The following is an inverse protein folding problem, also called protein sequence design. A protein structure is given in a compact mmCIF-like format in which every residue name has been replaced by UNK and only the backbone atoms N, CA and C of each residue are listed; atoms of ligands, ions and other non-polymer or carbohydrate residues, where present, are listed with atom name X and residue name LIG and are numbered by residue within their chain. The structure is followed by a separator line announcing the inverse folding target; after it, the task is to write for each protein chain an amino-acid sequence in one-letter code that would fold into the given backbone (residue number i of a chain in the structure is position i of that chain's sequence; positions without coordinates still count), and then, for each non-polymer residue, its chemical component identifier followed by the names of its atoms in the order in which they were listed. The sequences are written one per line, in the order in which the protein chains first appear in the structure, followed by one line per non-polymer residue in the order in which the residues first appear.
data_IF_102526395516
#
_entry.id   IF_102526395516
#
_cell.length_a   1.000
_cell.length_b   1.000
_cell.length_c   1.000
_cell.angle_alpha   90.00
_cell.angle_beta   90.00
_cell.angle_gamma   90.00
#
_symmetry.space_group_name_H-M   'P 1'
#
loop_
_entity.id
_entity.type
_entity.pdbx_description
1 polymer ?
#
# COMPACT_ATOMS: atom_id res chain seq x y z
N UNK A 1 15.67 -15.57 7.94
CA UNK A 1 15.86 -14.38 7.77
C UNK A 1 16.68 -13.80 7.20
N UNK A 2 17.11 -13.15 5.88
CA UNK A 2 18.08 -12.53 5.35
C UNK A 2 17.21 -12.02 4.77
N UNK A 3 16.99 -10.70 5.51
CA UNK A 3 16.33 -9.62 4.27
C UNK A 3 17.47 -8.92 3.54
N UNK A 4 16.57 -8.19 2.44
CA UNK A 4 17.31 -8.00 0.80
C UNK A 4 17.36 -6.47 1.21
N UNK A 5 18.65 -5.75 1.41
CA UNK A 5 18.66 -4.65 1.47
C UNK A 5 19.15 -4.62 0.27
N UNK A 6 18.40 -3.20 -0.47
CA UNK A 6 18.94 -2.93 -1.20
C UNK A 6 20.38 -1.55 -0.91
N UNK A 7 21.42 -2.33 -1.23
CA UNK A 7 22.18 -1.70 -0.67
C UNK A 7 22.52 -0.01 -2.29
N UNK A 8 22.64 0.90 -1.40
CA UNK A 8 23.25 1.99 -2.37
C UNK A 8 24.50 2.46 -2.21
N UNK A 9 24.80 2.87 -2.78
CA UNK A 9 26.92 3.20 -2.84
C UNK A 9 26.59 4.48 -2.19
N UNK A 10 27.15 4.71 -0.99
CA UNK A 10 27.91 5.90 -0.30
C UNK A 10 29.60 5.90 -1.05
N UNK A 11 29.94 7.06 -2.17
CA UNK A 11 31.35 7.21 -1.71
C UNK A 11 31.30 8.50 -0.96
N UNK A 12 32.43 8.93 0.49
CA UNK A 12 32.28 9.87 1.01
C UNK A 12 33.65 10.96 0.91
N UNK A 13 33.39 12.27 1.30
CA UNK A 13 34.82 11.89 2.46
C UNK A 13 34.08 13.67 3.41
N UNK A 14 35.27 13.91 4.14
CA UNK A 14 34.62 14.98 5.31
C UNK A 14 35.24 15.96 5.07
N UNK A 15 34.60 16.83 5.99
CA UNK A 15 35.17 18.03 6.47
C UNK A 15 34.60 18.29 7.94
N UNK A 16 35.29 18.08 8.75
CA UNK A 16 35.58 18.72 10.24
C UNK A 16 35.83 20.18 10.10
N UNK A 17 35.40 21.50 10.99
CA UNK A 17 35.81 21.31 12.23
C UNK A 17 35.07 22.89 12.88
N UNK A 18 35.19 22.87 14.28
CA UNK A 18 34.31 23.59 15.31
C UNK A 18 33.26 24.70 15.56
N UNK A 19 33.09 24.40 16.92
CA UNK A 19 32.93 25.27 18.06
C UNK A 19 31.60 25.73 18.75
N UNK A 20 30.99 25.84 18.96
CA UNK A 20 30.88 26.38 20.47
C UNK A 20 30.48 27.59 21.10
N UNK A 21 29.87 28.26 21.77
CA UNK A 21 28.73 28.51 21.93
C UNK A 21 28.41 30.11 22.69
N UNK A 22 27.27 30.66 22.36
CA UNK A 22 26.73 31.82 23.23
C UNK A 22 25.64 31.90 23.57
N UNK A 23 25.62 32.28 24.67
CA UNK A 23 24.38 32.17 25.96
C UNK A 23 23.47 33.12 25.66
N UNK A 24 22.29 32.72 26.46
CA UNK A 24 21.38 33.58 26.81
C UNK A 24 20.96 35.37 26.33
N UNK A 25 19.71 34.96 25.41
CA UNK A 25 18.89 36.55 26.27
C UNK A 25 18.10 36.28 26.88
N UNK A 26 16.88 36.65 27.86
CA UNK A 26 16.21 36.44 28.57
C UNK A 26 14.54 37.09 28.13
N UNK A 27 13.58 36.26 28.55
CA UNK A 27 12.23 37.02 28.26
C UNK A 27 11.64 38.19 28.25
N UNK A 28 10.83 38.69 27.08
CA UNK A 28 10.28 40.04 27.06
C UNK A 28 8.58 39.49 26.69
N UNK A 29 7.82 39.13 27.43
CA UNK A 29 6.55 39.10 26.48
C UNK A 29 5.47 40.36 26.76
N UNK A 30 5.38 41.10 25.47
CA UNK A 30 4.54 42.22 25.69
C UNK A 30 3.13 41.96 24.43
N UNK A 31 1.83 41.82 24.83
CA UNK A 31 1.03 41.66 23.98
C UNK A 31 0.97 42.63 22.79
N UNK A 32 0.77 42.32 21.55
CA UNK A 32 0.21 42.87 20.85
C UNK A 32 -0.57 41.97 19.61
N UNK A 33 -2.08 42.00 19.77
CA UNK A 33 -3.04 41.89 19.22
C UNK A 33 -2.68 42.34 18.07
N UNK A 34 -2.66 41.92 16.93
CA UNK A 34 -2.89 42.43 15.39
C UNK A 34 -4.22 41.68 14.72
N UNK A 35 -4.89 42.55 14.51
CA UNK A 35 -6.49 42.43 13.61
C UNK A 35 -5.87 42.00 12.12
N UNK A 36 -6.38 41.02 11.74
CA UNK A 36 -6.62 40.18 10.32
C UNK A 36 -7.38 40.96 9.52
N UNK A 37 -6.89 42.20 8.66
CA UNK A 37 -7.67 42.53 7.26
C UNK A 37 -8.03 42.14 6.51
N UNK A 38 -9.20 42.76 6.03
CA UNK A 38 -9.80 41.95 4.78
C UNK A 38 -9.57 41.70 3.41
N UNK A 39 -8.31 40.87 3.04
CA UNK A 39 -7.51 40.61 1.53
C UNK A 39 -8.08 39.75 0.91
N UNK A 40 -9.01 38.71 1.74
CA UNK A 40 -9.42 37.27 0.89
C UNK A 40 -10.84 37.21 0.55
N UNK A 41 -11.37 38.77 0.12
CA UNK A 41 -12.93 38.18 -0.91
C UNK A 41 -12.83 37.99 -2.01
N UNK A 42 -11.41 38.08 -2.98
CA UNK A 42 -11.61 38.17 -4.44
C UNK A 42 -10.84 36.56 -4.70
N UNK A 43 -10.92 35.65 -4.33
CA UNK A 43 -9.86 34.73 -4.70
C UNK A 43 -11.20 33.31 -4.65
N UNK A 44 -12.80 33.32 -4.43
CA UNK A 44 -13.33 32.43 -4.26
C UNK A 44 -14.54 32.43 -5.08
N UNK A 45 -14.61 33.51 -5.55
CA UNK A 45 -15.81 33.71 -7.22
C UNK A 45 -15.13 32.73 -8.71
N UNK A 46 -14.00 32.31 -8.51
CA UNK A 46 -13.68 31.98 -10.06
C UNK A 46 -13.98 29.86 -9.83
N UNK A 47 -14.12 29.50 -8.88
CA UNK A 47 -14.76 28.15 -9.24
C UNK A 47 -15.70 27.45 -9.04
N UNK A 48 -16.59 28.23 -10.12
CA UNK A 48 -18.81 27.48 -9.98
C UNK A 48 -18.38 27.38 -11.52
N UNK A 49 -17.61 27.21 -12.27
CA UNK A 49 -17.33 26.86 -13.68
C UNK A 49 -17.07 25.69 -14.31
N UNK A 50 -16.67 25.15 -13.37
CA UNK A 50 -16.13 23.19 -14.42
C UNK A 50 -16.88 22.79 -13.50
N UNK A 51 -17.87 22.45 -14.02
CA UNK A 51 -18.62 21.01 -13.63
C UNK A 51 -17.96 19.88 -15.13
N UNK A 52 -17.08 19.23 -13.61
CA UNK A 52 -16.56 18.18 -14.16
C UNK A 52 -17.18 17.01 -13.76
N UNK A 53 -17.88 15.94 -14.59
CA UNK A 53 -18.38 14.88 -14.87
C UNK A 53 -17.43 13.78 -13.85
N UNK A 54 -17.77 13.72 -12.67
CA UNK A 54 -17.26 12.81 -11.61
C UNK A 54 -17.64 11.72 -12.65
N UNK A 55 -16.95 10.62 -12.48
CA UNK A 55 -17.06 9.01 -12.41
C UNK A 55 -16.92 8.56 -13.62
N UNK A 56 -16.28 8.69 -14.61
CA UNK A 56 -15.44 7.55 -15.39
C UNK A 56 -15.42 6.38 -14.66
N UNK A 57 -16.27 5.31 -15.24
CA UNK A 57 -16.14 3.61 -14.31
C UNK A 57 -14.01 3.40 -14.83
N UNK A 58 -13.96 2.95 -13.42
CA UNK A 58 -12.58 2.45 -13.74
C UNK A 58 -12.83 1.10 -15.22
N UNK A 59 -11.66 1.94 -16.30
CA UNK A 59 -11.47 1.33 -17.49
C UNK A 59 -11.41 -0.35 -17.55
N UNK A 60 -10.25 -0.66 -16.37
CA UNK A 60 -10.51 -1.84 -15.88
C UNK A 60 -10.76 -2.43 -15.02
N UNK A 61 -11.93 -3.57 -14.67
CA UNK A 61 -12.25 -4.12 -13.66
C UNK A 61 -11.26 -4.77 -13.06
N UNK A 62 -10.06 -5.22 -13.34
CA UNK A 62 -8.86 -5.86 -13.30
C UNK A 62 -7.28 -5.38 -13.31
N UNK A 63 -6.50 -4.42 -12.85
CA UNK A 63 -5.55 -4.14 -12.83
C UNK A 63 -4.22 -4.58 -12.89
N UNK A 64 -3.51 -4.69 -13.26
CA UNK A 64 -1.85 -5.64 -13.24
C UNK A 64 -0.85 -4.63 -13.13
N UNK A 65 -0.53 -3.94 -12.30
CA UNK A 65 1.10 -2.85 -11.92
C UNK A 65 2.30 -3.86 -11.94
N UNK A 66 3.04 -2.89 -12.53
CA UNK A 66 4.49 -3.36 -12.46
C UNK A 66 5.34 -2.52 -11.54
N UNK A 67 5.67 -3.03 -10.36
CA UNK A 67 6.77 -2.22 -9.39
C UNK A 67 8.05 -3.00 -9.20
N UNK A 68 8.55 -3.25 -10.32
CA UNK A 68 9.79 -3.82 -10.41
C UNK A 68 10.67 -2.76 -10.83
N UNK A 69 12.21 -2.89 -10.61
CA UNK A 69 13.08 -1.74 -11.18
C UNK A 69 13.57 -2.37 -12.38
N UNK A 70 12.81 -2.51 -13.00
CA UNK A 70 13.05 -3.06 -14.93
C UNK A 70 13.79 -2.38 -15.80
N UNK A 71 14.05 -0.94 -15.43
CA UNK A 71 14.35 0.14 -16.41
C UNK A 71 15.38 0.01 -17.02
N UNK A 72 16.43 -0.56 -15.60
CA UNK A 72 17.73 -0.79 -16.00
C UNK A 72 18.63 -2.12 -17.65
N UNK A 73 17.21 -2.72 -17.77
CA UNK A 73 17.00 -3.86 -18.97
C UNK A 73 17.60 -3.36 -20.11
N UNK A 74 16.41 -2.17 -20.30
CA UNK A 74 16.64 -1.36 -21.37
C UNK A 74 17.52 -0.26 -21.39
N UNK A 75 18.08 -0.18 -20.60
CA UNK A 75 18.53 1.57 -20.37
C UNK A 75 20.35 1.05 -20.32
N UNK A 76 20.87 -0.64 -20.25
CA UNK A 76 22.02 -0.74 -20.15
C UNK A 76 22.56 -2.29 -20.68
N UNK A 77 21.29 -3.11 -21.41
CA UNK A 77 21.70 -4.10 -22.06
C UNK A 77 20.52 -4.57 -22.88
N UNK A 78 19.75 -3.68 -23.41
CA UNK A 78 18.96 -2.76 -24.99
C UNK A 78 18.18 -4.43 -24.52
N UNK A 79 17.31 -4.65 -22.79
CA UNK A 79 16.55 -6.04 -23.76
C UNK A 79 15.05 -5.44 -23.34
N UNK A 80 14.45 -5.45 -24.20
CA UNK A 80 13.10 -4.23 -23.88
C UNK A 80 11.97 -5.70 -23.53
N UNK A 81 11.52 -5.34 -22.38
CA UNK A 81 10.36 -6.10 -21.77
C UNK A 81 9.05 -5.66 -22.04
N UNK A 82 8.17 -6.59 -23.10
CA UNK A 82 6.82 -6.07 -23.95
C UNK A 82 5.87 -5.82 -22.80
N UNK A 83 5.96 -5.00 -21.72
CA UNK A 83 4.71 -5.06 -20.83
C UNK A 83 3.13 -4.61 -21.23
N UNK A 84 3.53 -3.30 -21.61
CA UNK A 84 2.07 -2.99 -22.49
C UNK A 84 1.74 -4.10 -23.41
N UNK A 85 2.24 -4.42 -24.16
CA UNK A 85 1.82 -5.43 -25.21
C UNK A 85 1.23 -6.73 -24.13
N UNK A 86 1.25 -6.92 -23.06
CA UNK A 86 0.86 -8.06 -22.28
C UNK A 86 0.10 -7.44 -21.32
N UNK A 87 -1.04 -6.23 -21.11
CA UNK A 87 -1.76 -5.44 -20.51
C UNK A 87 -1.29 -5.22 -19.36
N UNK A 88 0.42 -4.95 -18.61
CA UNK A 88 0.85 -4.84 -17.63
C UNK A 88 0.74 -3.70 -17.81
N UNK A 89 0.39 -2.70 -16.41
CA UNK A 89 0.33 -1.35 -16.50
C UNK A 89 2.00 -1.05 -15.93
N UNK A 90 2.57 -0.23 -16.61
CA UNK A 90 4.01 0.21 -16.17
C UNK A 90 4.09 1.89 -15.84
N UNK A 91 4.86 2.63 -15.32
CA UNK A 91 5.11 3.99 -15.42
C UNK A 91 5.77 4.03 -16.71
N UNK A 92 6.23 5.62 -17.47
CA UNK A 92 6.80 5.47 -18.50
C UNK A 92 8.33 5.16 -18.46
N UNK A 93 8.82 4.44 -19.39
CA UNK A 93 10.35 4.29 -19.44
C UNK A 93 11.05 3.31 -18.35
N UNK A 94 9.54 2.14 -17.67
CA UNK A 94 9.49 1.34 -16.53
C UNK A 94 10.07 1.91 -15.43
N UNK A 95 10.19 3.30 -15.10
CA UNK A 95 11.07 4.40 -14.11
C UNK A 95 10.17 3.83 -12.94
N UNK A 96 10.86 3.06 -11.69
CA UNK A 96 10.37 2.72 -10.93
C UNK A 96 9.78 3.72 -9.73
N UNK A 97 9.64 4.92 -10.26
CA UNK A 97 8.36 6.04 -9.81
C UNK A 97 7.94 6.73 -10.50
N UNK A 98 6.72 6.99 -10.89
CA UNK A 98 6.02 7.24 -11.78
C UNK A 98 4.49 7.59 -12.15
N UNK A 99 3.72 7.96 -12.59
CA UNK A 99 2.66 8.24 -12.96
C UNK A 99 1.36 6.95 -12.91
N UNK A 100 1.96 5.88 -12.84
CA UNK A 100 0.75 4.83 -12.76
C UNK A 100 1.54 4.10 -11.25
N UNK A 101 2.55 4.26 -10.69
CA UNK A 101 2.84 3.45 -9.41
C UNK A 101 3.77 4.34 -8.94
N UNK A 102 3.84 4.73 -7.36
CA UNK A 102 5.07 5.38 -6.56
C UNK A 102 5.21 4.70 -5.42
N UNK A 103 6.23 3.65 -4.98
CA UNK A 103 6.26 3.01 -3.98
C UNK A 103 7.27 3.84 -3.30
N UNK A 104 7.60 4.68 -1.68
CA UNK A 104 8.13 5.51 -0.85
C UNK A 104 8.74 4.34 0.21
N UNK A 105 9.78 4.19 0.31
CA UNK A 105 10.36 3.48 0.88
C UNK A 105 11.02 4.29 2.36
N UNK A 106 11.14 3.68 3.12
CA UNK A 106 11.68 3.82 4.63
C UNK A 106 12.30 5.12 4.72
N UNK A 107 13.43 5.33 3.78
CA UNK A 107 14.42 6.48 3.98
C UNK A 107 14.04 7.43 2.88
N UNK A 108 12.95 7.39 2.32
CA UNK A 108 12.71 8.23 1.20
C UNK A 108 11.87 9.07 1.50
N UNK A 109 11.03 8.84 1.99
CA UNK A 109 9.92 9.96 2.53
C UNK A 109 9.26 10.19 3.48
N UNK A 110 9.35 11.75 3.92
CA UNK A 110 8.89 11.93 5.02
C UNK A 110 10.37 12.55 6.29
N UNK A 111 9.91 12.16 7.50
CA UNK A 111 10.85 11.50 8.47
C UNK A 111 10.55 10.50 9.50
N UNK A 112 10.62 9.69 8.48
CA UNK A 112 9.91 8.33 9.50
C UNK A 112 11.02 7.76 10.27
N UNK A 113 10.64 7.48 12.04
CA UNK A 113 11.62 7.24 12.73
C UNK A 113 11.82 5.13 12.62
N UNK A 114 12.79 5.27 12.69
CA UNK A 114 13.49 3.95 12.78
C UNK A 114 14.78 3.67 13.52
N UNK A 115 14.35 1.68 14.21
CA UNK A 115 15.79 1.65 14.46
C UNK A 115 16.66 0.69 13.45
N UNK A 116 17.87 1.18 13.51
CA UNK A 116 18.65 0.27 12.23
C UNK A 116 18.98 -0.63 12.86
N UNK A 117 20.18 -1.32 11.89
CA UNK A 117 20.97 -2.35 12.03
C UNK A 117 21.67 -1.88 13.30
N UNK A 118 22.16 -2.85 14.50
CA UNK A 118 22.89 -3.04 16.03
C UNK A 118 22.27 -1.68 16.62
N UNK A 119 20.53 -1.09 16.19
CA UNK A 119 20.34 0.10 17.07
C UNK A 119 20.47 1.70 16.67
N UNK A 120 20.97 1.60 15.27
CA UNK A 120 21.51 2.76 14.88
C UNK A 120 20.30 3.80 15.11
N UNK A 121 19.89 5.15 15.49
CA UNK A 121 18.69 5.77 15.31
C UNK A 121 18.56 6.80 14.42
N UNK A 122 17.13 6.41 13.66
CA UNK A 122 17.07 7.53 13.15
C UNK A 122 15.61 8.11 13.09
N UNK A 123 15.67 9.75 12.51
CA UNK A 123 14.83 10.42 13.00
C UNK A 123 14.02 10.08 14.46
N UNK A 124 15.43 9.81 15.12
CA UNK A 124 14.51 9.53 16.78
C UNK A 124 13.99 8.57 17.15
N UNK A 125 14.03 7.23 16.16
CA UNK A 125 13.98 5.71 16.50
C UNK A 125 12.86 5.55 16.45
N UNK A 126 11.71 6.31 17.18
CA UNK A 126 10.62 6.14 17.86
C UNK A 126 9.58 7.26 17.40
N UNK A 127 8.20 6.65 17.21
CA UNK A 127 7.24 7.73 16.89
C UNK A 127 7.16 9.00 17.83
N UNK A 128 7.43 9.03 18.89
CA UNK A 128 6.60 10.07 19.69
C UNK A 128 8.26 11.09 20.08
N UNK A 129 9.34 10.71 19.18
CA UNK A 129 10.69 10.97 19.07
C UNK A 129 10.50 12.13 17.86
N UNK A 130 9.42 12.19 17.10
CA UNK A 130 9.96 12.94 15.64
C UNK A 130 8.75 13.88 15.84
N UNK A 131 9.66 15.33 15.20
CA UNK A 131 8.36 16.30 15.09
C UNK A 131 7.54 16.66 14.06
N UNK A 132 6.78 16.09 14.43
CA UNK A 132 5.76 15.82 13.18
C UNK A 132 5.29 17.20 12.29
N UNK A 133 5.10 18.15 12.32
CA UNK A 133 5.56 19.30 12.15
C UNK A 133 6.40 18.99 10.71
N UNK A 134 7.84 19.02 11.22
CA UNK A 134 9.26 18.29 9.98
C UNK A 134 9.03 17.61 9.21
N UNK A 135 8.19 16.75 9.92
CA UNK A 135 7.97 15.15 9.18
C UNK A 135 6.93 15.86 8.07
N UNK A 136 6.03 16.36 8.29
CA UNK A 136 4.79 16.76 7.34
C UNK A 136 5.40 17.74 6.04
N UNK A 137 6.50 18.57 6.52
CA UNK A 137 6.96 19.52 5.98
C UNK A 137 7.30 19.00 4.78
N UNK A 138 8.12 18.14 5.21
CA UNK A 138 9.54 17.31 4.35
C UNK A 138 8.59 16.43 3.52
N UNK A 139 7.58 15.74 4.14
CA UNK A 139 6.75 14.67 2.78
C UNK A 139 5.76 15.67 2.13
N UNK A 140 5.58 17.13 2.30
CA UNK A 140 5.14 17.96 1.25
C UNK A 140 5.60 18.20 0.64
N UNK A 141 7.31 18.45 0.52
CA UNK A 141 8.15 18.66 -0.55
C UNK A 141 8.17 17.47 -1.02
N UNK A 142 8.82 16.37 -0.59
CA UNK A 142 8.45 15.28 -1.70
C UNK A 142 7.64 14.84 -2.60
N UNK A 143 6.59 14.93 -2.02
CA UNK A 143 5.13 14.66 -2.71
C UNK A 143 5.29 15.55 -3.95
N UNK A 144 5.64 17.16 -3.91
CA UNK A 144 5.40 17.77 -4.61
C UNK A 144 6.12 17.75 -6.24
N UNK A 145 7.38 17.56 -5.38
CA UNK A 145 8.47 17.39 -6.41
C UNK A 145 8.41 15.74 -7.45
N UNK A 146 8.02 14.78 -6.65
CA UNK A 146 7.92 13.64 -7.20
C UNK A 146 6.61 13.21 -7.82
N UNK A 147 5.58 13.87 -7.40
CA UNK A 147 4.25 13.39 -8.01
C UNK A 147 3.82 14.74 -9.26
N UNK A 148 3.29 14.46 -9.94
CA UNK A 148 2.74 15.69 -11.12
C UNK A 148 0.89 15.63 -10.13
N UNK A 149 0.64 17.07 -10.35
CA UNK A 149 -0.64 17.54 -9.24
C UNK A 149 -1.56 17.08 -9.71
N UNK A 150 -1.80 16.05 -11.10
CA UNK A 150 -2.64 15.19 -11.89
C UNK A 150 -2.28 13.62 -11.07
N UNK A 151 -1.49 13.68 -10.65
CA UNK A 151 -1.63 12.28 -10.38
C UNK A 151 -2.56 11.00 -10.03
N UNK A 152 -2.80 10.35 -10.51
CA UNK A 152 -4.33 9.00 -10.53
C UNK A 152 -3.84 7.79 -9.78
N UNK A 153 -2.34 7.98 -10.28
CA UNK A 153 -1.90 6.53 -9.89
C UNK A 153 -2.20 5.93 -7.93
N UNK A 154 -0.78 4.85 -7.93
CA UNK A 154 -0.90 4.27 -6.60
C UNK A 154 -0.04 4.75 -5.55
N UNK A 155 -0.02 5.74 -4.52
CA UNK A 155 1.27 5.95 -4.03
C UNK A 155 1.16 5.48 -2.34
N UNK A 156 2.20 4.20 -2.65
CA UNK A 156 2.49 3.25 -1.46
C UNK A 156 3.67 3.55 -0.57
N UNK A 157 2.97 3.62 0.46
CA UNK A 157 4.49 3.93 1.72
C UNK A 157 4.82 2.72 2.41
N UNK A 158 5.75 2.25 2.18
CA UNK A 158 6.34 0.90 2.67
C UNK A 158 7.09 1.16 3.69
N UNK A 159 6.67 1.27 5.32
CA UNK A 159 6.96 1.46 6.46
C UNK A 159 6.52 0.37 7.39
N UNK A 160 7.98 -0.20 7.11
CA UNK A 160 8.02 -1.80 8.19
C UNK A 160 8.36 -2.17 9.47
N UNK A 161 9.06 -0.65 9.85
CA UNK A 161 9.89 -1.31 10.60
C UNK A 161 9.42 -1.50 12.59
N UNK A 162 7.90 -0.82 12.33
CA UNK A 162 7.21 -1.01 13.83
C UNK A 162 5.83 -0.82 13.19
N UNK A 163 4.62 -1.44 14.44
CA UNK A 163 3.46 -2.12 14.03
C UNK A 163 2.90 -0.43 14.91
N UNK A 164 2.03 -0.18 14.81
CA UNK A 164 1.22 1.30 15.21
C UNK A 164 0.95 0.66 16.74
N UNK A 165 0.04 0.01 17.11
CA UNK A 165 -0.26 -0.46 18.13
C UNK A 165 1.12 -1.31 18.95
N UNK A 166 1.24 -1.20 19.95
CA UNK A 166 2.45 -1.12 20.94
C UNK A 166 2.23 -3.37 20.72
N UNK A 167 0.79 -3.57 20.78
CA UNK A 167 0.29 -4.80 20.96
C UNK A 167 1.29 -5.59 19.98
N UNK A 168 1.79 -4.99 19.25
CA UNK A 168 1.94 -5.31 17.33
C UNK A 168 3.47 -5.67 17.53
N UNK A 169 4.34 -5.00 18.55
CA UNK A 169 5.53 -4.75 18.46
C UNK A 169 6.44 -5.90 19.27
N UNK A 170 6.03 -6.96 18.63
CA UNK A 170 6.85 -8.20 19.29
C UNK A 170 8.39 -8.73 18.67
N UNK A 171 9.23 -9.96 18.37
CA UNK A 171 10.08 -10.26 18.16
C UNK A 171 11.34 -9.26 18.05
N UNK A 172 11.84 -8.92 16.93
CA UNK A 172 12.70 -8.26 16.99
C UNK A 172 12.22 -6.71 17.00
N UNK A 173 10.97 -5.99 16.84
CA UNK A 173 10.46 -5.27 16.98
C UNK A 173 9.83 -5.06 18.56
N UNK A 174 10.74 -5.94 19.52
CA UNK A 174 10.29 -5.09 20.89
C UNK A 174 11.41 -3.98 21.34
N UNK A 175 12.12 -4.20 20.40
CA UNK A 175 13.08 -2.75 20.50
C UNK A 175 12.34 -1.59 20.48
N UNK A 176 11.09 -1.13 19.75
CA UNK A 176 10.72 0.22 20.04
C UNK A 176 10.08 0.30 21.02
N UNK A 177 9.68 -0.89 22.10
CA UNK A 177 8.77 -0.96 23.08
C UNK A 177 10.10 -0.52 24.45
N UNK A 178 11.12 -1.19 24.00
CA UNK A 178 12.86 -0.57 24.79
C UNK A 178 12.77 0.39 24.60
N UNK A 179 13.15 1.40 23.53
CA UNK A 179 13.57 2.41 23.43
C UNK A 179 12.54 3.84 23.46
N UNK A 180 11.26 3.65 23.70
CA UNK A 180 9.76 3.97 24.23
C UNK A 180 10.34 4.36 25.77
N UNK A 181 9.94 3.10 26.38
CA UNK A 181 10.05 2.99 27.84
C UNK A 181 11.60 3.79 28.27
N UNK A 182 12.77 3.87 27.68
CA UNK A 182 13.90 4.87 27.83
C UNK A 182 13.62 6.03 27.47
N UNK A 183 12.76 6.92 27.04
CA UNK A 183 12.37 7.32 26.24
C UNK A 183 11.80 8.03 27.42
N UNK A 184 10.46 7.53 27.55
CA UNK A 184 9.44 8.07 28.92
C UNK A 184 10.18 8.07 30.25
N UNK A 185 11.28 7.07 30.44
CA UNK A 185 12.16 7.63 31.80
C UNK A 185 13.05 8.63 31.78
N UNK A 186 13.29 9.21 30.27
CA UNK A 186 14.08 10.64 30.19
C UNK A 186 12.88 11.68 30.71
N UNK A 187 12.64 11.77 30.00
CA UNK A 187 11.28 12.99 29.39
C UNK A 187 9.59 12.94 30.88
N UNK A 188 9.91 12.30 31.93
CA UNK A 188 9.24 11.73 32.93
C UNK A 188 10.20 11.38 34.47
N UNK A 189 11.33 11.74 34.84
CA UNK A 189 11.81 11.30 35.73
C UNK A 189 11.27 11.08 36.81
N UNK A 190 10.24 11.71 36.86
CA UNK A 190 9.73 11.74 38.45
C UNK A 190 8.48 11.07 38.88
N UNK A 191 8.38 10.26 37.63
CA UNK A 191 7.04 9.45 37.57
C UNK A 191 7.57 8.00 38.22
N UNK A 192 6.71 7.02 38.86
CA UNK A 192 7.31 5.87 38.92
C UNK A 192 7.35 4.67 37.62
N UNK A 193 7.95 3.59 37.83
CA UNK A 193 8.35 2.79 36.64
C UNK A 193 7.26 1.92 35.71
N UNK A 194 5.77 2.41 36.79
CA UNK A 194 4.59 1.38 35.99
C UNK A 194 3.65 2.91 35.69
N UNK A 195 3.73 4.33 35.79
CA UNK A 195 3.38 5.40 35.31
C UNK A 195 4.38 5.60 33.78
N UNK A 196 5.99 5.19 33.91
CA UNK A 196 6.53 6.07 32.49
C UNK A 196 6.56 4.59 31.75
N UNK A 197 6.41 3.80 32.37
CA UNK A 197 5.70 2.28 31.23
C UNK A 197 4.46 2.47 30.53
N UNK A 198 3.43 3.66 31.12
CA UNK A 198 1.91 3.49 30.45
C UNK A 198 2.40 5.24 29.68
N UNK A 199 2.79 6.24 29.83
CA UNK A 199 3.25 7.01 28.81
C UNK A 199 3.85 6.79 27.93
N UNK A 200 5.27 5.69 27.78
CA UNK A 200 5.80 5.04 26.59
C UNK A 200 4.93 4.21 26.16
N UNK A 201 3.98 3.17 26.27
CA UNK A 201 2.57 2.71 25.50
C UNK A 201 2.29 3.98 24.80
N UNK A 202 1.37 5.06 25.54
CA UNK A 202 0.02 5.52 24.92
C UNK A 202 1.25 6.72 24.15
N UNK A 203 1.73 6.99 24.46
CA UNK A 203 2.60 8.16 23.66
C UNK A 203 2.97 7.22 22.26
N UNK A 204 3.94 6.21 22.12
CA UNK A 204 3.80 5.66 21.04
C UNK A 204 2.71 5.21 19.85
N UNK A 205 1.57 4.91 20.68
CA UNK A 205 0.41 4.66 20.08
C UNK A 205 -0.08 6.02 19.43
N UNK A 206 0.19 7.06 20.20
CA UNK A 206 -0.68 8.44 19.76
C UNK A 206 0.37 8.92 18.63
N UNK A 207 1.22 9.26 19.05
CA UNK A 207 2.35 9.35 18.14
C UNK A 207 2.73 8.43 16.59
N UNK A 208 2.36 7.27 16.92
CA UNK A 208 2.64 6.37 15.56
C UNK A 208 1.00 6.64 14.75
N UNK A 209 -0.15 6.88 15.45
CA UNK A 209 -1.50 7.06 14.52
C UNK A 209 -1.16 8.41 14.41
N UNK A 210 -0.43 9.59 14.39
CA UNK A 210 -0.46 10.96 14.02
C UNK A 210 0.20 10.68 12.92
N UNK A 211 1.56 10.64 13.38
CA UNK A 211 2.37 10.26 12.03
C UNK A 211 2.03 9.33 10.21
N UNK A 212 1.06 8.38 10.98
CA UNK A 212 0.64 7.53 9.80
C UNK A 212 -0.81 8.01 9.52
N UNK A 213 -1.61 8.68 9.94
CA UNK A 213 -2.76 9.26 9.98
C UNK A 213 -2.32 10.73 8.29
N UNK A 214 -1.64 11.43 9.33
CA UNK A 214 -1.80 12.79 9.02
C UNK A 214 -1.26 12.90 7.36
N UNK A 215 0.19 11.90 7.43
CA UNK A 215 0.97 11.54 6.14
C UNK A 215 -0.15 10.91 5.08
N UNK A 216 -0.82 10.27 5.57
CA UNK A 216 -2.01 9.91 4.01
C UNK A 216 -2.76 11.28 4.35
N UNK A 217 -3.51 11.99 4.94
CA UNK A 217 -4.31 12.84 4.56
C UNK A 217 -3.87 13.95 3.82
N UNK A 218 -2.18 14.34 4.60
CA UNK A 218 -1.11 15.29 3.34
C UNK A 218 -1.40 14.83 2.09
N UNK A 219 -1.04 13.64 1.55
CA UNK A 219 -1.29 12.73 0.60
C UNK A 219 -1.97 13.29 -0.05
N UNK A 220 -3.08 12.96 0.14
CA UNK A 220 -4.76 13.15 -0.38
C UNK A 220 -5.33 14.56 -0.76
N UNK A 221 -5.00 15.41 0.33
CA UNK A 221 -5.32 16.93 0.45
C UNK A 221 -3.95 17.53 -0.98
N UNK A 222 -2.53 17.20 -1.30
CA UNK A 222 -1.64 17.47 -2.27
C UNK A 222 -2.30 16.54 -3.56
N UNK A 223 -2.56 15.55 -3.43
CA UNK A 223 -2.86 14.62 -4.51
C UNK A 223 -4.41 13.40 -4.15
N UNK A 224 -5.36 14.83 -4.55
CA UNK A 224 -6.47 14.07 -4.38
C UNK A 224 -6.99 13.13 -4.93
N UNK A 225 -6.51 12.65 -6.42
CA UNK A 225 -6.64 11.34 -7.26
C UNK A 225 -5.72 10.34 -6.98
N UNK A 226 -4.57 10.48 -6.49
CA UNK A 226 -4.41 9.39 -5.79
C UNK A 226 -4.55 8.44 -4.50
N UNK A 227 -4.46 7.11 -5.10
CA UNK A 227 -4.52 6.23 -4.53
C UNK A 227 -3.74 5.71 -3.20
N UNK A 228 -3.71 6.69 -2.01
CA UNK A 228 -2.65 6.28 -1.07
C UNK A 228 -2.89 5.30 -0.23
N UNK A 229 -1.75 4.72 0.89
CA UNK A 229 -2.29 3.40 1.42
C UNK A 229 -0.73 2.88 2.07
N UNK A 230 -0.86 1.96 3.01
CA UNK A 230 0.29 1.48 3.21
C UNK A 230 0.57 -0.10 2.49
N UNK A 231 1.79 -0.22 2.35
CA UNK A 231 1.78 -1.97 1.88
C UNK A 231 1.58 -2.32 3.13
N UNK A 232 1.37 -3.72 3.15
CA UNK A 232 0.92 -4.95 4.08
C UNK A 232 -0.38 -4.77 4.65
N UNK A 233 -1.18 -3.61 4.79
CA UNK A 233 -1.98 -3.44 5.61
C UNK A 233 -3.65 -3.57 4.90
N UNK A 234 -4.48 -3.98 4.97
CA UNK A 234 -4.51 -4.89 6.41
C UNK A 234 -3.18 -5.91 6.23
N UNK A 235 -2.75 -6.66 8.04
CA UNK A 235 -1.90 -7.63 7.96
C UNK A 235 -2.88 -9.03 8.01
N UNK A 236 -2.32 -10.35 8.01
CA UNK A 236 -3.31 -11.29 8.18
C UNK A 236 -3.14 -12.38 9.55
N UNK A 237 -1.58 -12.40 9.69
CA UNK A 237 -1.73 -13.22 10.44
C UNK A 237 -0.97 -14.69 10.15
N UNK A 238 -1.57 -14.84 8.79
CA UNK A 238 -1.69 -16.32 8.70
C UNK A 238 -0.28 -16.77 8.67
N UNK A 239 0.94 -16.78 8.68
CA UNK A 239 1.94 -17.13 8.05
C UNK A 239 2.25 -18.67 8.61
N UNK A 240 2.90 -19.48 7.48
CA UNK A 240 3.10 -20.69 7.61
C UNK A 240 4.46 -21.05 8.69
N UNK A 241 4.22 -22.40 9.41
CA UNK A 241 5.00 -22.66 10.43
C UNK A 241 4.86 -24.26 10.67
N UNK A 242 6.06 -24.95 10.80
CA UNK A 242 6.13 -26.23 10.17
C UNK A 242 5.46 -27.09 10.74
N UNK A 243 5.14 -26.80 11.87
CA UNK A 243 4.59 -27.64 13.10
C UNK A 243 2.58 -27.27 12.98
N UNK A 244 2.14 -26.62 12.31
CA UNK A 244 0.73 -27.09 12.02
C UNK A 244 0.57 -27.99 10.78
N UNK A 245 -0.25 -28.82 11.83
CA UNK A 245 -0.75 -29.74 11.01
C UNK A 245 -2.31 -29.26 10.49
N UNK A 246 -2.67 -28.36 11.26
CA UNK A 246 -4.08 -28.19 11.32
C UNK A 246 -4.08 -26.76 10.19
N UNK A 247 -3.12 -26.74 9.47
CA UNK A 247 -3.17 -25.20 8.95
C UNK A 247 -4.81 -24.68 8.14
N UNK A 248 -5.37 -23.83 8.12
CA UNK A 248 -6.36 -23.13 7.36
C UNK A 248 -6.00 -22.03 6.62
N UNK A 249 -5.43 -21.25 6.35
CA UNK A 249 -4.64 -20.16 5.89
C UNK A 249 -5.35 -19.06 6.85
N UNK A 250 -6.77 -19.02 7.60
CA UNK A 250 -7.40 -18.22 8.58
C UNK A 250 -6.79 -17.00 9.09
N UNK A 251 -6.84 -15.80 9.43
CA UNK A 251 -6.42 -14.90 10.04
C UNK A 251 -6.25 -15.09 11.06
N UNK A 252 -5.66 -14.94 12.01
CA UNK A 252 -5.13 -14.79 13.25
C UNK A 252 -6.04 -14.18 13.90
N UNK A 253 -6.95 -14.49 15.15
CA UNK A 253 -7.94 -13.82 15.71
C UNK A 253 -8.14 -11.97 16.61
N UNK A 254 -6.19 -12.43 16.85
CA UNK A 254 -5.76 -11.25 17.21
C UNK A 254 -5.10 -10.33 16.59
N UNK A 255 -4.97 -10.93 15.32
CA UNK A 255 -4.54 -10.07 14.25
C UNK A 255 -5.95 -9.20 13.81
N UNK A 256 -6.91 -10.07 13.59
CA UNK A 256 -8.28 -9.34 13.01
C UNK A 256 -8.82 -7.99 14.51
N UNK A 257 -8.82 -8.25 15.50
CA UNK A 257 -9.01 -7.70 16.50
C UNK A 257 -8.03 -6.09 16.70
N UNK A 258 -6.99 -6.44 16.15
CA UNK A 258 -5.79 -5.14 15.73
C UNK A 258 -6.09 -4.29 14.69
N UNK A 259 -7.14 -4.97 13.70
CA UNK A 259 -7.12 -4.59 12.62
C UNK A 259 -8.09 -3.82 12.89
N UNK A 260 -9.37 -4.03 13.37
CA UNK A 260 -10.34 -3.07 14.08
C UNK A 260 -9.75 -2.13 14.33
N UNK A 261 -8.93 -1.87 15.20
CA UNK A 261 -8.88 -0.69 16.18
C UNK A 261 -7.64 -0.05 15.34
N UNK A 262 -7.31 -0.60 14.01
CA UNK A 262 -6.69 0.47 13.04
C UNK A 262 -7.74 0.81 12.05
N UNK A 263 -8.86 1.19 12.65
CA UNK A 263 -10.08 1.72 11.82
C UNK A 263 -9.88 3.20 11.03
N UNK A 264 -8.58 4.27 12.19
CA UNK A 264 -8.31 5.53 11.56
C UNK A 264 -7.73 5.26 10.24
N UNK A 265 -6.91 4.12 10.08
CA UNK A 265 -5.65 3.93 9.45
C UNK A 265 -6.83 3.83 7.67
N UNK A 266 -7.70 3.15 7.93
CA UNK A 266 -8.56 2.64 6.89
C UNK A 266 -9.26 3.87 6.62
N UNK A 267 -9.58 4.96 7.37
CA UNK A 267 -10.62 5.83 7.66
C UNK A 267 -9.30 7.22 6.89
N UNK A 268 -8.51 6.84 6.89
CA UNK A 268 -7.55 7.84 6.49
C UNK A 268 -6.97 7.31 4.78
N UNK A 269 -7.24 6.10 4.39
CA UNK A 269 -6.49 5.62 3.04
C UNK A 269 -7.25 5.82 2.15
N UNK A 270 -6.92 5.97 1.05
CA UNK A 270 -7.73 5.68 -0.48
C UNK A 270 -7.42 4.28 -1.28
N UNK A 271 -6.66 3.26 -0.46
CA UNK A 271 -6.10 2.18 -0.95
C UNK A 271 -6.09 1.21 -0.14
N UNK A 272 -5.77 0.08 -0.15
CA UNK A 272 -5.51 -1.07 0.42
C UNK A 272 -4.11 -1.62 -0.52
N UNK A 273 -3.06 -2.17 0.50
CA UNK A 273 -2.07 -2.94 -0.15
C UNK A 273 -2.04 -3.98 0.59
N UNK A 274 -2.76 -4.84 0.73
CA UNK A 274 -1.98 -6.21 1.42
C UNK A 274 -0.96 -6.90 0.77
N UNK A 275 0.17 -7.43 1.14
CA UNK A 275 1.19 -8.60 0.65
C UNK A 275 0.35 -10.23 0.66
N UNK A 276 0.53 -10.14 -0.60
CA UNK A 276 0.05 -11.94 -0.41
C UNK A 276 1.71 -12.72 -1.01
N UNK A 277 2.27 -12.54 -0.71
CA UNK A 277 3.69 -12.72 -0.71
C UNK A 277 3.14 -14.52 -0.26
N UNK A 278 3.73 -15.76 -0.65
CA UNK A 278 3.97 -16.75 -0.46
C UNK A 278 5.00 -16.89 0.77
N UNK A 279 4.83 -17.22 1.75
CA UNK A 279 5.82 -17.50 2.88
C UNK A 279 6.58 -18.91 2.50
N UNK A 280 8.04 -18.68 2.92
CA UNK A 280 8.91 -19.74 2.50
C UNK A 280 8.46 -21.19 3.36
N UNK A 281 8.51 -22.45 2.03
CA UNK A 281 8.12 -23.24 2.61
C UNK A 281 6.80 -23.71 2.60
N UNK A 282 5.58 -22.88 2.39
CA UNK A 282 3.81 -22.84 2.58
C UNK A 282 3.50 -24.60 1.08
N UNK A 283 3.39 -25.18 1.60
CA UNK A 283 3.02 -26.43 0.96
C UNK A 283 1.94 -25.50 -0.13
N UNK A 284 2.04 -25.63 -1.58
CA UNK A 284 0.84 -25.66 -2.74
C UNK A 284 -0.36 -26.03 -2.04
N UNK A 285 -0.97 -26.55 -1.69
CA UNK A 285 -2.32 -27.31 -1.20
C UNK A 285 -2.69 -25.99 -0.51
N UNK A 286 -1.91 -25.21 0.17
CA UNK A 286 -2.43 -24.22 1.00
C UNK A 286 -2.49 -22.57 0.53
N UNK A 287 -2.16 -22.46 -0.99
CA UNK A 287 -1.51 -20.93 -1.06
C UNK A 287 -2.84 -20.67 -1.41
N UNK A 288 -3.51 -21.09 -2.37
CA UNK A 288 -5.12 -20.36 -2.27
C UNK A 288 -5.93 -19.83 -0.49
N UNK A 289 -5.91 -21.26 -0.29
CA UNK A 289 -6.00 -20.46 1.17
C UNK A 289 -5.53 -19.38 2.07
N UNK A 290 -3.92 -19.34 1.67
CA UNK A 290 -3.75 -18.42 2.31
C UNK A 290 -3.60 -16.97 1.34
N UNK A 291 -3.48 -17.30 0.32
CA UNK A 291 -3.80 -15.85 -0.73
C UNK A 291 -5.57 -14.99 -0.28
N UNK A 292 -6.48 -16.24 -0.25
CA UNK A 292 -8.16 -15.80 -0.10
C UNK A 292 -8.41 -14.90 1.37
N UNK A 293 -7.68 -15.74 2.69
CA UNK A 293 -8.21 -15.04 4.05
C UNK A 293 -7.79 -13.71 4.06
N UNK A 294 -6.16 -13.47 3.19
CA UNK A 294 -5.47 -12.01 3.31
C UNK A 294 -6.90 -11.02 2.66
N UNK A 295 -7.16 -11.58 1.49
CA UNK A 295 -7.66 -10.35 0.69
C UNK A 295 -9.25 -10.59 1.58
N UNK A 296 -9.94 -11.56 1.94
CA UNK A 296 -10.99 -11.26 2.84
C UNK A 296 -11.05 -10.41 3.89
N UNK A 297 -10.02 -10.43 4.77
CA UNK A 297 -9.23 -9.13 5.39
C UNK A 297 -9.05 -8.18 5.13
N UNK A 298 -8.77 -7.88 4.28
CA UNK A 298 -8.83 -6.86 3.26
C UNK A 298 -9.75 -6.28 2.72
N UNK A 299 -11.12 -6.43 2.49
CA UNK A 299 -12.11 -6.52 2.13
C UNK A 299 -13.29 -6.05 3.31
N UNK A 300 -12.96 -7.25 4.21
CA UNK A 300 -13.75 -6.93 5.81
C UNK A 300 -13.59 -5.34 6.02
N UNK A 301 -12.27 -5.13 6.15
CA UNK A 301 -11.61 -3.86 6.77
C UNK A 301 -11.83 -2.06 5.42
N UNK A 302 -11.86 -2.72 4.50
CA UNK A 302 -12.49 -2.18 3.49
C UNK A 302 -13.57 -1.61 3.68
N UNK A 303 -14.38 -2.02 4.30
CA UNK A 303 -16.01 -1.68 4.13
C UNK A 303 -16.39 -0.83 5.48
N UNK A 304 -15.09 -0.83 6.00
CA UNK A 304 -15.26 0.18 7.60
C UNK A 304 -15.30 1.61 7.44
N UNK A 305 -16.49 2.25 7.85
CA UNK A 305 -16.05 3.65 7.87
C UNK A 305 -16.50 4.45 6.38
N UNK A 306 -16.62 3.74 5.14
CA UNK A 306 -17.20 4.49 3.77
C UNK A 306 -18.60 3.77 3.13
N UNK A 307 -18.96 4.59 2.46
CA UNK A 307 -20.37 4.47 1.43
C UNK A 307 -19.94 3.52 0.44
N UNK A 308 -18.73 3.34 0.02
CA UNK A 308 -17.90 2.50 -0.73
C UNK A 308 -16.92 2.09 -0.28
N UNK A 309 -16.23 0.50 -0.36
CA UNK A 309 -15.41 0.13 0.12
C UNK A 309 -14.11 0.59 -0.61
N UNK A 310 -13.24 0.67 0.05
CA UNK A 310 -11.64 0.64 -0.51
C UNK A 310 -11.44 -0.28 -2.02
N UNK A 311 -10.64 0.31 -2.96
CA UNK A 311 -10.17 -0.30 -3.48
C UNK A 311 -8.87 -1.42 -3.26
N UNK A 312 -9.19 -2.58 -3.26
CA UNK A 312 -7.83 -3.59 -2.91
C UNK A 312 -6.70 -4.29 -4.08
N UNK A 313 -5.66 -3.51 -3.94
CA UNK A 313 -4.71 -4.14 -4.18
C UNK A 313 -3.66 -5.00 -3.85
N UNK A 314 -3.64 -5.93 -4.91
CA UNK A 314 -2.42 -7.30 -3.37
C UNK A 314 -0.97 -7.35 -4.01
N UNK A 315 -0.05 -6.89 -3.38
CA UNK A 315 1.06 -7.08 -3.90
C UNK A 315 1.66 -8.66 -4.24
N UNK A 316 2.07 -8.60 -5.15
CA UNK A 316 1.97 -9.90 -5.87
C UNK A 316 4.05 -9.81 -5.75
N UNK A 317 4.59 -11.23 -5.34
CA UNK A 317 5.83 -11.36 -5.64
C UNK A 317 6.03 -11.73 -7.00
N UNK A 318 6.95 -11.91 -7.83
CA UNK A 318 7.68 -12.12 -9.02
C UNK A 318 7.84 -13.94 -8.94
N UNK A 319 8.69 -14.41 -7.51
CA UNK A 319 9.42 -15.40 -7.27
C UNK A 319 8.93 -15.47 -5.97
N UNK A 320 9.24 -16.77 -5.48
CA UNK A 320 9.38 -17.76 -4.41
C UNK A 320 10.65 -17.01 -3.26
N UNK A 321 10.21 -16.37 -2.28
CA UNK A 321 11.02 -15.75 -1.14
C UNK A 321 12.39 -16.51 -1.30
N UNK A 322 11.96 -17.53 -0.98
CA UNK A 322 13.50 -18.32 -0.32
C UNK A 322 14.47 -18.69 -1.88
N UNK A 323 13.64 -19.63 -2.69
CA UNK A 323 14.41 -20.55 -4.24
C UNK A 323 14.60 -18.99 -4.81
N UNK A 324 13.75 -17.87 -5.26
CA UNK A 324 14.22 -16.90 -5.77
C UNK A 324 13.51 -17.67 -7.56
N UNK A 325 12.84 -18.58 -7.84
CA UNK A 325 12.60 -19.17 -8.47
C UNK A 325 11.13 -18.30 -8.71
N UNK A 326 10.69 -18.10 -10.19
CA UNK A 326 9.64 -17.49 -10.94
C UNK A 326 8.43 -18.37 -10.63
N UNK A 327 7.37 -17.35 -9.86
CA UNK A 327 5.89 -18.24 -9.69
C UNK A 327 5.53 -19.51 -11.14
N UNK A 328 5.05 -20.08 -11.05
CA UNK A 328 4.63 -21.01 -11.99
C UNK A 328 3.58 -20.34 -12.30
N UNK A 329 2.76 -21.33 -13.41
CA UNK A 329 1.22 -20.83 -13.85
C UNK A 329 0.26 -20.78 -12.52
N UNK A 330 0.69 -22.30 -12.16
CA UNK A 330 -0.21 -22.61 -11.04
C UNK A 330 -0.33 -21.79 -9.76
N UNK A 331 0.94 -21.25 -9.72
CA UNK A 331 1.37 -19.82 -8.81
C UNK A 331 0.73 -18.80 -8.64
N UNK A 332 0.61 -18.18 -10.29
CA UNK A 332 -0.06 -17.30 -10.37
C UNK A 332 -1.61 -17.11 -10.42
N UNK A 333 -2.75 -18.69 -11.03
CA UNK A 333 -3.47 -19.13 -10.00
C UNK A 333 -3.79 -18.44 -8.84
N UNK A 334 -2.91 -19.08 -8.24
CA UNK A 334 -3.22 -18.68 -6.55
C UNK A 334 -3.01 -17.70 -6.25
N UNK A 335 -2.85 -16.78 -7.02
CA UNK A 335 -2.60 -15.60 -6.41
C UNK A 335 -3.35 -14.37 -7.17
N UNK A 336 -2.93 -14.41 -8.48
CA UNK A 336 -3.41 -13.10 -9.30
C UNK A 336 -4.58 -13.78 -9.48
N UNK A 337 -5.29 -14.95 -9.59
CA UNK A 337 -6.31 -15.46 -10.15
C UNK A 337 -7.65 -15.91 -8.76
N UNK A 338 -7.05 -16.02 -7.67
CA UNK A 338 -7.50 -15.47 -5.98
C UNK A 338 -8.31 -13.92 -6.25
N UNK A 339 -7.06 -13.09 -6.41
CA UNK A 339 -7.38 -12.06 -6.47
C UNK A 339 -8.46 -11.14 -7.39
N UNK A 340 -8.54 -11.60 -8.90
CA UNK A 340 -9.41 -11.33 -9.44
C UNK A 340 -10.76 -11.95 -8.96
N UNK A 341 -10.45 -13.45 -9.06
CA UNK A 341 -11.84 -13.98 -8.59
C UNK A 341 -12.35 -13.43 -6.82
N UNK A 342 -12.13 -12.79 -5.80
CA UNK A 342 -12.19 -11.86 -5.29
C UNK A 342 -12.86 -10.42 -5.35
N UNK A 343 -12.96 -10.23 -6.35
CA UNK A 343 -13.24 -9.10 -7.13
C UNK A 343 -12.21 -7.66 -6.15
N UNK A 344 -10.88 -7.92 -6.02
CA UNK A 344 -9.85 -7.00 -6.02
C UNK A 344 -9.96 -5.95 -7.08
N UNK A 345 -9.73 -4.85 -7.31
CA UNK A 345 -9.28 -3.77 -8.28
C UNK A 345 -7.78 -3.74 -8.56
N UNK A 346 -7.10 -4.78 -8.42
CA UNK A 346 -5.92 -5.25 -9.37
C UNK A 346 -4.77 -6.10 -8.43
N UNK A 347 -3.73 -6.51 -8.90
CA UNK A 347 -2.36 -6.45 -8.27
C UNK A 347 -1.38 -5.70 -8.58
N UNK A 348 -0.35 -5.39 -7.76
CA UNK A 348 1.44 -4.96 -7.69
C UNK A 348 1.40 -6.33 -7.73
N UNK A 349 2.60 -6.49 -8.97
CA UNK A 349 4.02 -7.20 -9.12
C UNK A 349 4.93 -6.52 -8.63
N UNK A 350 5.45 -6.99 -7.80
CA UNK A 350 6.91 -6.06 -6.92
C UNK A 350 8.07 -7.85 -7.38
N UNK A 351 8.95 -6.95 -7.69
CA UNK A 351 10.22 -7.33 -7.80
C UNK A 351 11.69 -6.71 -7.08
N UNK A 352 12.45 -7.21 -6.79
CA UNK A 352 13.83 -6.47 -6.26
C UNK A 352 14.86 -6.09 -7.44
N UNK A 353 15.90 -5.48 -7.22
CA UNK A 353 16.80 -4.77 -8.06
C UNK A 353 17.64 -5.92 -8.95
N UNK A 354 17.74 -7.40 -8.20
CA UNK A 354 17.98 -8.65 -9.04
C UNK A 354 17.72 -9.04 -10.24
N UNK A 355 16.38 -8.55 -10.89
CA UNK A 355 16.06 -8.99 -11.93
C UNK A 355 16.81 -7.88 -12.67
N UNK A 356 17.30 -6.95 -12.63
CA UNK A 356 17.44 -6.24 -13.38
C UNK A 356 19.50 -5.97 -12.98
N UNK A 357 19.86 -7.02 -12.97
CA UNK A 357 21.36 -6.48 -12.45
C UNK A 357 22.21 -7.18 -13.37
N UNK A 358 21.82 -7.86 -15.12
CA UNK A 358 22.62 -8.23 -15.49
C UNK A 358 22.05 -8.85 -17.06
N UNK A 359 22.43 -8.73 -18.14
CA UNK A 359 21.41 -8.91 -19.56
C UNK A 359 21.04 -10.25 -19.58
N UNK A 360 21.84 -11.41 -18.62
CA UNK A 360 21.34 -12.70 -18.29
C UNK A 360 20.46 -12.47 -17.43
N UNK A 361 19.68 -11.76 -16.38
CA UNK A 361 18.80 -11.60 -15.60
C UNK A 361 17.57 -10.70 -16.26
N UNK A 362 17.86 -9.50 -17.12
CA UNK A 362 16.91 -9.26 -18.06
C UNK A 362 16.31 -10.28 -19.07
N UNK A 363 17.16 -10.92 -19.79
CA UNK A 363 16.32 -12.19 -20.49
C UNK A 363 16.09 -13.23 -20.05
N UNK A 364 16.18 -13.78 -18.63
CA UNK A 364 15.46 -14.54 -17.83
C UNK A 364 14.10 -14.12 -18.05
N UNK A 365 13.82 -12.90 -17.33
CA UNK A 365 12.98 -11.88 -16.84
C UNK A 365 11.77 -11.71 -18.08
N UNK A 366 12.59 -11.36 -19.48
CA UNK A 366 11.56 -11.21 -20.85
C UNK A 366 11.39 -12.58 -20.81
N UNK A 367 11.69 -14.01 -20.74
CA UNK A 367 11.23 -15.28 -20.98
C UNK A 367 10.47 -15.60 -19.82
N UNK A 368 9.93 -15.26 -18.68
CA UNK A 368 9.28 -15.24 -18.14
C UNK A 368 7.95 -14.47 -18.56
N UNK A 369 8.09 -13.42 -18.72
CA UNK A 369 7.28 -12.66 -18.95
C UNK A 369 6.13 -12.96 -20.61
N UNK A 370 6.77 -13.03 -21.20
CA UNK A 370 6.36 -13.62 -22.61
C UNK A 370 5.79 -15.39 -22.88
N UNK A 371 6.23 -16.16 -21.44
CA UNK A 371 6.34 -17.81 -21.83
C UNK A 371 5.35 -17.84 -20.51
N UNK A 372 5.08 -17.07 -19.52
CA UNK A 372 4.03 -17.42 -18.61
C UNK A 372 3.42 -16.76 -17.90
N UNK A 373 3.89 -15.47 -17.57
CA UNK A 373 3.28 -14.20 -16.73
C UNK A 373 2.15 -13.50 -17.66
N UNK A 374 2.14 -13.30 -18.46
CA UNK A 374 1.99 -12.53 -19.83
C UNK A 374 0.34 -13.19 -20.40
N UNK A 375 1.03 -14.11 -20.77
CA UNK A 375 -0.07 -14.95 -21.46
C UNK A 375 -1.34 -15.19 -20.11
N UNK A 376 -0.42 -15.59 -18.38
CA UNK A 376 -1.58 -15.70 -18.03
C UNK A 376 -2.32 -14.01 -17.64
N UNK A 377 -1.88 -12.87 -16.98
CA UNK A 377 -2.28 -11.77 -17.62
C UNK A 377 -3.43 -11.21 -18.27
N UNK A 378 -3.12 -11.52 -19.50
CA UNK A 378 -4.41 -11.49 -20.78
C UNK A 378 -5.54 -12.45 -20.52
N UNK A 379 -5.48 -13.45 -20.28
CA UNK A 379 -6.29 -14.75 -19.82
C UNK A 379 -6.79 -13.66 -18.52
N UNK A 380 -6.85 -13.41 -17.03
CA UNK A 380 -7.35 -13.25 -16.37
C UNK A 380 -8.36 -11.73 -16.41
N UNK A 381 -7.16 -10.82 -17.45
CA UNK A 381 -8.08 -9.34 -17.28
C UNK A 381 -9.22 -9.47 -18.71
N UNK A 382 -9.08 -9.94 -19.81
CA UNK A 382 -10.25 -10.82 -20.96
C UNK A 382 -11.36 -11.29 -20.20
N UNK A 383 -10.99 -12.25 -18.44
CA UNK A 383 -12.11 -12.80 -18.64
C UNK A 383 -12.68 -12.00 -17.46
N UNK A 384 -11.98 -10.92 -16.73
CA UNK A 384 -12.20 -10.58 -15.63
C UNK A 384 -13.34 -8.83 -16.61
N UNK A 385 -12.51 -8.17 -17.68
CA UNK A 385 -13.67 -7.86 -18.60
C UNK A 385 -14.87 -7.81 -19.05
N UNK A 386 -14.60 -9.50 -19.81
CA UNK A 386 -15.95 -9.72 -20.03
C UNK A 386 -16.96 -10.15 -18.87
N UNK A 387 -16.93 -10.42 -17.72
CA UNK A 387 -17.82 -11.03 -16.59
C UNK A 387 -18.42 -9.45 -16.47
N UNK A 388 -17.43 -8.24 -16.42
CA UNK A 388 -17.66 -6.97 -16.09
C UNK A 388 -18.69 -6.72 -17.09
N UNK A 389 -18.92 -6.92 -18.18
CA UNK A 389 -19.95 -5.89 -19.36
C UNK A 389 -21.05 -6.86 -19.04
N UNK A 390 -20.54 -8.40 -18.83
CA UNK A 390 -22.00 -8.99 -19.66
C UNK A 390 -23.08 -9.88 -18.04
N UNK A 391 -22.41 -9.85 -17.30
CA UNK A 391 -22.81 -10.17 -15.51
C UNK A 391 -23.28 -8.72 -14.77
N UNK A 392 -22.36 -7.37 -14.94
CA UNK A 392 -22.34 -6.23 -14.24
C UNK A 392 -23.00 -5.32 -15.02
N UNK A 393 -22.86 -4.96 -16.38
CA UNK A 393 -22.76 -4.07 -17.31
C UNK A 393 -21.83 -2.82 -17.44
N UNK A 394 -21.04 -3.13 -17.31
CA UNK A 394 -19.64 -2.25 -17.15
C UNK A 394 -19.41 -1.42 -16.07
N UNK A 395 -20.34 -1.84 -14.87
CA UNK A 395 -20.73 -0.99 -14.07
C UNK A 395 -20.33 -1.34 -12.53
N UNK A 396 -19.53 -2.36 -12.30
CA UNK A 396 -19.16 -3.22 -11.37
C UNK A 396 -18.11 -4.60 -11.62
N UNK A 397 -17.07 -5.03 -10.35
CA UNK A 397 -16.45 -6.45 -10.41
C UNK A 397 -17.53 -7.14 -10.52
N UNK A 398 -17.02 -8.43 -11.34
CA UNK A 398 -17.16 -9.31 -11.02
C UNK A 398 -16.51 -10.30 -9.20
N UNK A 399 -17.23 -10.58 -8.76
CA UNK A 399 -17.03 -11.52 -7.28
C UNK A 399 -17.04 -12.76 -7.14
N UNK A 400 -16.73 -13.69 -6.78
CA UNK A 400 -17.47 -14.98 -6.20
C UNK A 400 -18.64 -14.96 -4.95
N UNK A 401 -19.63 -15.45 -5.74
CA UNK A 401 -20.84 -15.45 -4.63
C UNK A 401 -20.16 -16.06 -3.15
N UNK A 402 -19.89 -17.05 -3.52
CA UNK A 402 -20.09 -18.17 -2.25
C UNK A 402 -18.18 -18.27 -2.22
N UNK A 403 -17.66 -18.08 -0.73
CA UNK A 403 -16.29 -18.09 -0.34
C UNK A 403 -15.49 -19.55 -0.39
N UNK A 404 -16.63 -20.43 -0.22
CA UNK A 404 -16.73 -22.16 -0.22
C UNK A 404 -16.24 -22.45 -1.82
N UNK A 405 -16.85 -22.06 -2.91
CA UNK A 405 -16.50 -22.03 -4.18
C UNK A 405 -15.41 -22.02 -4.71
N UNK A 406 -13.91 -22.68 -4.33
CA UNK A 406 -12.66 -22.49 -4.34
C UNK A 406 -12.49 -22.52 -5.65
N UNK A 407 -12.56 -23.27 -6.74
CA UNK A 407 -12.49 -23.52 -8.02
C UNK A 407 -12.96 -22.80 -8.86
N UNK A 408 -14.03 -21.86 -8.87
CA UNK A 408 -14.43 -21.07 -9.41
C UNK A 408 -13.17 -19.47 -9.89
N UNK A 409 -12.87 -19.35 -10.93
CA UNK A 409 -11.87 -18.80 -11.49
C UNK A 409 -12.77 -17.41 -12.51
N UNK A 410 -11.79 -16.56 -13.21
CA UNK A 410 -11.96 -15.77 -14.04
C UNK A 410 -11.31 -15.83 -15.04
N UNK A 411 -11.18 -17.14 -15.56
CA UNK A 411 -10.44 -17.31 -17.39
C UNK A 411 -11.03 -17.39 -18.15
N UNK A 412 -10.46 -17.35 -19.26
CA UNK A 412 -10.84 -17.55 -20.59
C UNK A 412 -10.95 -19.15 -20.74
N UNK A 413 -11.86 -19.89 -21.47
CA UNK A 413 -11.61 -21.37 -21.89
C UNK A 413 -10.83 -21.48 -22.69
N UNK A 414 -9.94 -22.48 -22.65
CA UNK A 414 -8.93 -23.06 -23.63
C UNK A 414 -9.00 -23.04 -25.32
N UNK A 415 -10.57 -23.08 -25.43
CA UNK A 415 -10.90 -22.69 -26.67
C UNK A 415 -11.74 -21.28 -27.10
N UNK A 416 -10.79 -20.42 -26.25
CA UNK A 416 -10.94 -18.93 -26.37
C UNK A 416 -12.31 -18.48 -26.09
N UNK A 417 -13.26 -19.57 -25.52
CA UNK A 417 -15.09 -19.34 -25.15
C UNK A 417 -14.87 -18.37 -23.75
N UNK A 418 -15.82 -17.78 -23.59
CA UNK A 418 -16.05 -17.40 -21.96
C UNK A 418 -17.14 -18.29 -21.33
N UNK A 419 -16.45 -18.59 -20.15
CA UNK A 419 -17.30 -18.92 -19.10
C UNK A 419 -18.68 -18.92 -18.60
N UNK A 420 -19.70 -19.55 -17.74
CA UNK A 420 -20.88 -18.78 -17.86
C UNK A 420 -20.77 -18.36 -16.21
N UNK A 421 -20.62 -17.39 -15.89
CA UNK A 421 -20.54 -16.38 -14.85
C UNK A 421 -21.21 -16.74 -13.14
N UNK A 422 -22.39 -17.87 -13.51
CA UNK A 422 -23.00 -18.15 -12.41
C UNK A 422 -22.57 -18.38 -10.56
N UNK A 423 -20.64 -18.33 -10.57
CA UNK A 423 -20.50 -18.87 -9.48
C UNK A 423 -20.23 -16.94 -8.72
N UNK A 424 -20.60 -15.84 -9.68
CA UNK A 424 -20.27 -14.85 -9.59
C UNK A 424 -20.72 -13.70 -9.20
N UNK A 425 -21.31 -12.70 -8.52
CA UNK A 425 -22.00 -11.86 -8.15
C UNK A 425 -21.20 -10.50 -8.48
N UNK A 426 -21.97 -9.15 -8.86
CA UNK A 426 -21.30 -7.79 -9.16
C UNK A 426 -21.04 -6.84 -7.77
N UNK A 427 -19.64 -7.14 -7.42
CA UNK A 427 -19.38 -5.55 -6.50
C UNK A 427 -19.47 -3.96 -7.63
N UNK A 428 -20.44 -3.48 -7.01
CA UNK A 428 -20.54 -1.97 -8.54
C UNK A 428 -19.41 -0.92 -7.99
N UNK A 429 -19.01 -0.42 -8.68
CA UNK A 429 -18.42 0.83 -8.68
C UNK A 429 -19.07 1.98 -8.12
N UNK A 430 -18.39 3.06 -7.71
CA UNK A 430 -19.04 4.06 -7.19
C UNK A 430 -19.84 5.31 -8.04
N UNK A 431 -21.26 5.65 -7.33
CA UNK A 431 -22.41 5.89 -8.25
C UNK A 431 -23.09 4.61 -8.90
N UNK A 432 -23.11 3.29 -8.61
CA UNK A 432 -23.98 2.49 -9.10
C UNK A 432 -24.45 1.16 -8.54
N UNK A 433 -25.35 1.02 -8.22
CA UNK A 433 -26.05 0.00 -7.64
C UNK A 433 -26.50 -1.02 -8.50
N UNK A 434 -27.99 -2.01 -7.20
CA UNK A 434 -28.52 -2.80 -7.68
C UNK A 434 -27.66 -4.34 -8.27
N UNK A 435 -27.84 -5.51 -8.04
CA UNK A 435 -27.33 -6.76 -8.40
C UNK A 435 -26.76 -6.90 -9.47
N UNK A 436 -26.65 -6.13 -10.43
CA UNK A 436 -26.09 -6.04 -11.60
C UNK A 436 -25.37 -5.09 -12.22
N UNK A 437 -25.51 -4.15 -11.03
CA UNK A 437 -25.19 -2.42 -11.29
C UNK A 437 -25.39 -1.76 -12.34
N UNK A 438 -26.47 -1.46 -12.67
CA UNK A 438 -27.78 -0.97 -13.69
C UNK A 438 -28.52 0.01 -13.10
N UNK A 439 -28.28 0.12 -11.77
CA UNK A 439 -28.88 1.02 -11.02
C UNK A 439 -27.87 2.19 -10.63
N UNK A 440 -28.31 3.61 -11.41
CA UNK A 440 -27.42 4.65 -10.90
C UNK A 440 -27.61 5.08 -9.30
N UNK A 441 -26.77 4.91 -8.14
CA UNK A 441 -26.97 6.26 -6.93
C UNK A 441 -27.36 7.42 -7.37
N UNK A 442 -28.30 7.83 -6.48
CA UNK A 442 -28.66 9.10 -6.60
C UNK A 442 -27.22 9.87 -5.63
N UNK A 443 -26.55 10.54 -5.96
CA UNK A 443 -25.16 11.17 -5.37
C UNK A 443 -25.70 12.01 -4.12
N UNK A 444 -25.19 11.64 -3.01
CA UNK A 444 -25.55 12.70 -2.03
C UNK A 444 -24.75 13.89 -1.96
N UNK A 445 -24.83 14.58 -2.67
CA UNK A 445 -25.05 16.13 -2.77
C UNK A 445 -23.67 16.18 -1.26
N UNK A 446 -22.75 16.53 -1.18
CA UNK A 446 -22.59 17.45 -0.19
C UNK A 446 -23.61 18.45 0.38
N UNK A 447 -24.00 17.99 1.45
CA UNK A 447 -24.90 19.49 2.60
C UNK A 447 -23.68 20.79 2.17
N UNK A 448 -23.93 21.27 1.09
CA UNK A 448 -23.79 22.97 1.50
C UNK A 448 -23.74 23.68 2.37
N UNK A 449 -22.75 23.61 3.56
CA UNK A 449 -22.59 24.04 4.64
C UNK A 449 -23.26 25.60 4.64
N UNK A 450 -24.89 25.52 4.87
CA UNK A 450 -25.06 26.59 5.17
C UNK A 450 -24.73 27.73 6.29
#
# INVERSE_FOLDING_TARGET
MRDGEAKASETGRPLYEDLQPRTSHSFHLSGMTMQLGPAIVLGVALCLGCGQSLLQAPERPFSVLWNVPSAHCEAHFDVHLPLSALGIIANHGQHFHGQNITIFYKNQFGLYPYLGPRGTVHNGGIPQAVPLDRHLAQAAHQIRHSLELSFAGLAVLDWEEWCPLWAGNWGRRKAYKAASWAWAQHVFPDLDPQEQLHKAHIGFEQAARALMENTLQLGQALRPHGLWGFYRYPACGNGWHRMASNYTGRCHAATLARNTKLHWLWAASSALFPSIYFPPRLPPAYHQAFVQHRLEEAFRVALTGYPHPLPVLAYVRLTHQRSRRFLSQDDLVQTIGVSAALGAAGVVLWGDLSFSSSEEKCWHLHDYLVGTLGPYVINVTRATMACSHQQCHGHGRCARQDPGQREAFLHVQPDGSLGSWESFSCRCYQGWAGPTCQEPRPGGRPKEAA
#
